data_IF_466822418194
#
_entry.id   IF_466822418194
#
_cell.length_a   1.000
_cell.length_b   1.000
_cell.length_c   1.000
_cell.angle_alpha   90.00
_cell.angle_beta   90.00
_cell.angle_gamma   90.00
#
_symmetry.space_group_name_H-M   'P 1'
#
loop_
_entity.id
_entity.type
_entity.pdbx_description
1 polymer ?
#
# COMPACT_ATOMS: atom_id res chain seq x y z
N UNK A 1 -5.55 20.64 19.01
CA UNK A 1 -5.97 19.47 18.36
C UNK A 1 -7.06 18.44 19.47
N UNK A 2 -7.44 17.92 19.08
CA UNK A 2 -7.81 16.46 20.05
C UNK A 2 -7.32 15.63 19.51
N UNK A 3 -6.63 14.55 20.55
CA UNK A 3 -6.10 13.39 20.75
C UNK A 3 -7.25 11.98 20.97
N UNK A 4 -7.46 11.42 19.71
CA UNK A 4 -8.16 10.25 20.54
C UNK A 4 -7.51 8.79 19.87
N UNK A 5 -7.61 7.89 20.90
CA UNK A 5 -7.15 6.68 20.96
C UNK A 5 -7.43 5.98 19.90
N UNK A 6 -6.30 5.25 19.58
CA UNK A 6 -6.19 4.32 18.06
C UNK A 6 -7.24 2.93 18.87
N UNK A 7 -8.23 2.75 17.69
CA UNK A 7 -9.33 1.64 17.40
C UNK A 7 -8.44 0.77 16.70
N UNK A 8 -7.08 0.56 16.25
CA UNK A 8 -6.72 -0.87 15.43
C UNK A 8 -8.18 -1.79 15.64
N UNK A 9 -8.60 -2.43 16.68
CA UNK A 9 -9.49 -3.62 16.54
C UNK A 9 -10.56 -3.50 15.66
N UNK A 10 -11.51 -2.03 15.91
CA UNK A 10 -12.56 -2.12 15.37
C UNK A 10 -12.11 -1.56 13.79
N UNK A 11 -10.92 -1.21 13.26
CA UNK A 11 -10.79 -0.89 11.81
C UNK A 11 -10.70 -2.21 10.85
N UNK A 12 -9.80 -2.76 11.74
CA UNK A 12 -9.49 -4.35 11.01
C UNK A 12 -11.06 -5.01 10.55
N UNK A 13 -11.82 -5.00 11.88
CA UNK A 13 -12.92 -5.30 11.77
C UNK A 13 -13.78 -4.62 10.10
N UNK A 14 -13.79 -3.38 10.41
CA UNK A 14 -14.69 -2.63 9.01
C UNK A 14 -13.96 -3.23 8.05
N UNK A 15 -12.52 -2.91 7.89
CA UNK A 15 -12.05 -3.75 6.58
C UNK A 15 -12.27 -5.45 6.20
N UNK A 16 -12.54 -5.96 7.26
CA UNK A 16 -12.98 -7.46 7.02
C UNK A 16 -14.54 -7.31 6.09
N UNK A 17 -15.18 -6.79 7.00
CA UNK A 17 -16.70 -6.67 6.19
C UNK A 17 -16.55 -5.95 4.93
N UNK A 18 -15.67 -4.57 4.27
CA UNK A 18 -15.87 -4.22 3.46
C UNK A 18 -15.08 -5.29 2.34
N UNK A 19 -14.15 -5.88 2.88
CA UNK A 19 -13.48 -7.07 1.77
C UNK A 19 -14.27 -8.17 1.59
N UNK A 20 -15.18 -8.65 2.74
CA UNK A 20 -16.76 -10.00 2.28
C UNK A 20 -17.43 -8.88 1.60
N UNK A 21 -18.05 -8.06 1.13
CA UNK A 21 -18.69 -7.37 0.13
C UNK A 21 -18.37 -7.12 -0.97
N UNK A 22 -16.51 -6.69 -1.32
CA UNK A 22 -15.86 -7.50 -2.61
C UNK A 22 -15.99 -8.45 -2.88
N UNK A 23 -15.71 -9.51 -2.48
CA UNK A 23 -15.99 -11.25 -2.32
C UNK A 23 -16.96 -11.46 -2.80
N UNK A 24 -17.92 -11.20 -2.80
CA UNK A 24 -19.02 -11.37 -3.43
C UNK A 24 -19.20 -11.32 -4.91
N UNK A 25 -18.49 -10.27 -5.26
CA UNK A 25 -18.55 -9.74 -6.87
C UNK A 25 -17.53 -10.56 -7.83
N UNK A 26 -16.08 -10.78 -7.25
CA UNK A 26 -15.43 -11.29 -7.77
C UNK A 26 -14.09 -11.90 -7.14
N UNK A 27 -13.89 -13.13 -7.53
CA UNK A 27 -12.96 -14.08 -6.41
C UNK A 27 -11.22 -13.21 -6.69
N UNK A 28 -11.37 -12.25 -7.89
CA UNK A 28 -10.16 -11.79 -7.50
C UNK A 28 -9.86 -10.24 -6.86
N UNK A 29 -9.56 -10.07 -5.69
CA UNK A 29 -9.63 -9.23 -5.05
C UNK A 29 -8.04 -8.66 -4.42
N UNK A 30 -7.18 -7.84 -4.59
CA UNK A 30 -6.02 -7.76 -3.85
C UNK A 30 -5.82 -6.98 -2.86
N UNK A 31 -5.92 -6.98 -1.39
CA UNK A 31 -5.79 -5.95 -0.60
C UNK A 31 -4.58 -5.28 -0.84
N UNK A 32 -4.59 -3.80 -0.44
CA UNK A 32 -3.83 -2.53 -0.75
C UNK A 32 -3.30 -2.41 0.63
N UNK A 33 -4.25 -2.38 1.14
CA UNK A 33 -3.87 -1.80 2.55
C UNK A 33 -5.18 -2.34 3.66
N UNK A 34 -5.77 -1.97 4.73
CA UNK A 34 -6.12 -2.24 5.25
C UNK A 34 -8.16 -1.38 5.06
N UNK A 35 -7.76 -0.41 4.28
CA UNK A 35 -8.50 0.49 3.92
C UNK A 35 -8.45 0.94 2.38
N UNK A 36 -8.10 -0.13 1.27
CA UNK A 36 -7.58 0.06 0.08
C UNK A 36 -7.54 -0.98 -0.73
N UNK A 37 -8.32 -1.84 -1.60
CA UNK A 37 -8.45 -2.82 -2.14
C UNK A 37 -8.20 -2.42 -3.78
N UNK A 38 -7.99 -3.66 -4.98
CA UNK A 38 -8.51 -3.56 -6.09
C UNK A 38 -9.23 -4.80 -6.17
N UNK A 39 -10.35 -5.12 -7.28
CA UNK A 39 -11.06 -5.80 -7.75
C UNK A 39 -11.05 -6.03 -9.25
N UNK A 40 -11.10 -7.69 -9.79
CA UNK A 40 -10.73 -7.15 -11.20
C UNK A 40 -12.59 -7.52 -11.82
N UNK A 41 -12.93 -6.88 -12.14
CA UNK A 41 -14.54 -7.32 -12.32
C UNK A 41 -14.50 -7.86 -14.00
N UNK A 42 -13.72 -8.08 -14.60
CA UNK A 42 -13.29 -8.80 -15.97
C UNK A 42 -14.16 -10.01 -15.82
N UNK A 43 -14.83 -10.19 -17.23
CA UNK A 43 -16.30 -11.30 -17.12
C UNK A 43 -17.25 -11.83 -15.75
N UNK A 44 -17.65 -10.75 -15.12
CA UNK A 44 -18.55 -10.47 -14.27
C UNK A 44 -20.05 -9.94 -15.27
N UNK A 45 -19.90 -9.22 -16.06
CA UNK A 45 -20.87 -8.64 -16.48
C UNK A 45 -22.19 -9.52 -16.69
N UNK A 46 -21.95 -10.62 -16.73
CA UNK A 46 -23.34 -11.57 -17.22
C UNK A 46 -24.03 -11.64 -15.66
N UNK A 47 -23.10 -11.64 -14.57
CA UNK A 47 -23.72 -12.03 -13.38
C UNK A 47 -24.29 -10.30 -12.54
N UNK A 48 -23.57 -9.51 -12.92
CA UNK A 48 -23.65 -8.09 -11.98
C UNK A 48 -23.86 -7.01 -13.11
N UNK A 49 -23.99 -7.41 -14.14
CA UNK A 49 -24.00 -6.08 -15.24
C UNK A 49 -23.09 -5.20 -15.23
N UNK A 50 -22.89 -4.08 -16.50
CA UNK A 50 -21.76 -3.69 -16.46
C UNK A 50 -20.80 -3.04 -15.66
N UNK A 51 -19.51 -3.04 -15.87
CA UNK A 51 -18.82 -2.60 -14.91
C UNK A 51 -18.80 -1.54 -13.77
N UNK A 52 -19.10 -0.55 -14.89
CA UNK A 52 -19.44 0.72 -14.45
C UNK A 52 -20.71 0.33 -13.31
N UNK A 53 -21.95 0.10 -13.49
CA UNK A 53 -22.87 -0.27 -12.47
C UNK A 53 -22.53 -1.30 -10.92
N UNK A 54 -21.94 -2.30 -11.32
CA UNK A 54 -21.14 -2.92 -10.69
C UNK A 54 -20.45 -2.01 -9.44
N UNK A 55 -20.00 -1.33 -10.33
CA UNK A 55 -18.67 -0.54 -9.07
C UNK A 55 -19.58 0.49 -8.59
N UNK A 56 -20.23 1.56 -9.12
CA UNK A 56 -21.63 1.82 -8.52
C UNK A 56 -22.69 1.39 -7.41
N UNK A 57 -22.76 0.00 -7.50
CA UNK A 57 -23.57 -0.73 -6.19
C UNK A 57 -22.78 -1.64 -5.40
N UNK A 58 -21.26 -1.38 -5.78
CA UNK A 58 -20.78 -1.95 -4.32
C UNK A 58 -20.54 -0.64 -3.86
N UNK A 59 -20.32 0.43 -3.89
CA UNK A 59 -20.07 1.58 -2.90
C UNK A 59 -20.99 1.96 -2.67
N UNK A 60 -22.22 1.82 -3.07
CA UNK A 60 -23.51 2.13 -2.16
C UNK A 60 -24.06 1.26 -1.70
N UNK A 61 -23.37 -0.23 -1.35
CA UNK A 61 -23.85 -1.26 -0.85
C UNK A 61 -22.78 -1.08 0.41
N UNK A 62 -21.69 -1.12 0.24
CA UNK A 62 -20.69 -0.09 1.35
C UNK A 62 -21.25 0.77 2.13
N UNK A 63 -21.49 1.81 1.53
CA UNK A 63 -22.23 2.87 2.42
C UNK A 63 -23.40 2.49 3.49
N UNK A 64 -24.24 1.51 2.72
CA UNK A 64 -25.92 0.92 2.90
C UNK A 64 -25.20 -0.02 4.21
N UNK A 65 -24.74 -0.67 4.07
CA UNK A 65 -25.01 -2.04 5.15
C UNK A 65 -23.62 -1.37 6.35
N UNK A 66 -22.55 -0.68 5.84
CA UNK A 66 -21.17 -0.56 6.73
C UNK A 66 -21.45 1.16 7.21
N UNK A 67 -22.13 1.81 6.93
CA UNK A 67 -22.13 3.29 7.35
C UNK A 67 -20.63 3.75 6.64
N UNK A 68 -19.94 3.03 5.79
CA UNK A 68 -18.33 3.50 5.49
C UNK A 68 -18.69 4.47 4.08
N UNK A 69 -18.17 6.04 3.98
CA UNK A 69 -18.02 6.38 2.58
C UNK A 69 -17.02 5.84 2.26
N UNK A 70 -17.25 5.49 0.71
CA UNK A 70 -16.24 5.00 -0.41
C UNK A 70 -15.92 5.82 -1.30
N UNK A 71 -15.02 5.70 -2.25
CA UNK A 71 -14.70 6.06 -3.31
C UNK A 71 -13.77 5.10 -4.24
N UNK A 72 -14.46 5.37 -5.45
CA UNK A 72 -13.44 4.20 -6.72
C UNK A 72 -13.59 4.77 -7.85
N UNK A 73 -12.02 4.06 -8.90
CA UNK A 73 -11.93 4.64 -9.66
C UNK A 73 -11.67 3.07 -10.41
N UNK A 74 -12.66 3.16 -11.71
CA UNK A 74 -12.70 2.01 -12.70
C UNK A 74 -12.22 2.49 -14.28
N UNK A 75 -10.86 1.40 -14.22
CA UNK A 75 -10.04 1.34 -15.48
C UNK A 75 -9.46 0.42 -16.13
N UNK A 76 -9.21 0.06 -17.03
CA UNK A 76 -8.37 -0.99 -17.57
C UNK A 76 -6.86 -1.84 -16.42
N UNK A 77 -6.46 -0.14 -15.89
CA UNK A 77 -4.70 -0.36 -15.42
C UNK A 77 -5.10 0.01 -14.19
N UNK A 78 -4.76 -0.99 -13.11
CA UNK A 78 -4.86 -0.51 -11.35
C UNK A 78 -4.13 0.85 -11.46
N UNK A 79 -3.18 1.17 -11.49
CA UNK A 79 -2.56 2.91 -11.40
C UNK A 79 -3.59 3.64 -11.96
N UNK A 80 -3.98 4.05 -12.91
CA UNK A 80 -5.45 4.49 -13.28
C UNK A 80 -6.32 4.39 -12.59
N UNK A 81 -6.90 2.93 -12.39
CA UNK A 81 -7.84 3.02 -11.24
C UNK A 81 -8.00 3.86 -9.76
N UNK A 82 -6.65 3.65 -9.34
CA UNK A 82 -5.98 3.94 -8.12
C UNK A 82 -5.95 5.72 -8.04
N UNK A 83 -5.41 6.29 -9.09
CA UNK A 83 -5.30 7.54 -9.12
C UNK A 83 -6.45 8.18 -9.32
N UNK A 84 -7.69 7.67 -10.24
CA UNK A 84 -9.10 7.86 -10.32
C UNK A 84 -9.87 8.08 -9.45
N UNK A 85 -10.04 6.65 -8.20
CA UNK A 85 -10.33 6.82 -6.92
C UNK A 85 -9.65 7.69 -5.84
N UNK A 86 -8.54 8.31 -6.04
CA UNK A 86 -7.96 9.71 -5.47
C UNK A 86 -8.71 10.67 -5.45
N UNK A 87 -9.01 10.97 -7.11
CA UNK A 87 -9.51 12.39 -7.33
C UNK A 87 -10.95 12.11 -7.32
N UNK A 88 -11.53 11.14 -7.27
CA UNK A 88 -13.01 10.63 -7.12
C UNK A 88 -13.31 11.23 -5.30
N UNK A 89 -12.56 10.95 -4.25
CA UNK A 89 -12.70 11.73 -3.24
C UNK A 89 -13.22 13.07 -2.91
N UNK A 90 -14.10 12.80 -2.11
CA UNK A 90 -15.08 12.42 -1.00
C UNK A 90 -16.14 11.45 -2.21
N UNK A 91 -17.08 10.18 -1.53
CA UNK A 91 -18.00 9.36 -1.86
C UNK A 91 -18.35 9.55 -3.77
N UNK A 92 -17.06 9.48 -4.47
CA UNK A 92 -17.55 9.10 -5.95
C UNK A 92 -16.92 8.08 -6.81
N UNK A 93 -17.04 8.07 -7.47
CA UNK A 93 -16.89 7.13 -8.85
C UNK A 93 -16.33 7.78 -10.14
N UNK A 94 -15.08 7.73 -10.58
CA UNK A 94 -14.41 8.24 -11.31
C UNK A 94 -14.40 6.57 -12.93
N UNK A 95 -15.00 7.09 -13.95
CA UNK A 95 -14.48 5.74 -14.91
C UNK A 95 -13.98 6.23 -16.10
N UNK A 96 -12.68 5.61 -16.52
CA UNK A 96 -11.46 6.05 -17.56
C UNK A 96 -11.66 4.90 -18.23
N UNK A 97 -12.22 5.38 -19.44
CA UNK A 97 -12.30 4.28 -20.89
C UNK A 97 -10.99 3.54 -21.47
N UNK A 98 -11.37 2.39 -21.22
CA UNK A 98 -10.02 2.24 -22.24
C UNK A 98 -9.48 2.64 -23.49
N UNK A 99 -8.86 2.78 -23.48
CA UNK A 99 -7.70 3.66 -24.32
C UNK A 99 -7.73 4.99 -24.11
N UNK A 100 -8.40 5.68 -23.03
CA UNK A 100 -8.73 6.89 -22.78
C UNK A 100 -7.36 7.51 -21.42
N UNK A 101 -6.88 6.13 -21.04
CA UNK A 101 -5.69 5.94 -19.83
C UNK A 101 -4.67 7.26 -20.04
N UNK A 102 -4.10 7.14 -21.08
CA UNK A 102 -3.06 8.35 -21.62
C UNK A 102 -3.68 9.65 -21.10
N UNK A 103 -4.47 9.97 -22.01
CA UNK A 103 -5.36 11.55 -22.30
C UNK A 103 -5.61 11.84 -21.11
N UNK A 104 -6.37 10.92 -19.97
CA UNK A 104 -6.77 11.07 -18.07
C UNK A 104 -5.79 11.36 -18.11
N UNK A 105 -4.73 10.72 -17.87
CA UNK A 105 -3.47 10.99 -17.07
C UNK A 105 -2.68 12.17 -17.42
N UNK A 106 -2.58 12.48 -18.73
CA UNK A 106 -1.80 13.49 -19.01
C UNK A 106 -1.17 14.38 -18.43
N UNK A 107 -2.83 15.37 -17.81
CA UNK A 107 -2.92 16.65 -17.38
C UNK A 107 -2.23 16.93 -15.73
N UNK A 108 -2.46 15.71 -15.12
CA UNK A 108 -2.18 15.23 -14.02
C UNK A 108 -0.97 15.63 -13.31
N UNK A 109 -0.56 16.27 -12.34
CA UNK A 109 0.80 16.50 -11.52
C UNK A 109 1.19 15.37 -11.68
N UNK A 110 2.67 14.86 -11.09
CA UNK A 110 3.33 13.66 -10.79
C UNK A 110 3.43 13.47 -9.58
N UNK A 111 3.23 14.21 -8.87
CA UNK A 111 2.26 14.12 -7.04
C UNK A 111 1.57 13.15 -7.05
N UNK A 112 0.65 13.26 -7.69
CA UNK A 112 -0.65 12.20 -7.54
C UNK A 112 -0.61 10.65 -7.54
N UNK A 113 0.46 10.48 -8.44
CA UNK A 113 1.22 9.06 -8.42
C UNK A 113 1.79 8.13 -7.18
N UNK A 114 1.09 7.39 -6.92
CA UNK A 114 1.44 6.14 -5.56
C UNK A 114 2.75 6.40 -5.47
N UNK A 115 3.28 6.52 -4.14
CA UNK A 115 4.97 6.40 -3.87
C UNK A 115 5.57 7.19 -4.32
N UNK A 116 5.13 8.58 -5.34
CA UNK A 116 6.29 9.97 -5.51
C UNK A 116 5.67 10.62 -4.57
N UNK A 117 6.70 10.75 -3.26
CA UNK A 117 6.51 11.79 -2.17
C UNK A 117 7.26 12.90 -2.57
N UNK A 118 7.45 13.72 -1.54
CA UNK A 118 8.39 15.15 -1.91
C UNK A 118 9.35 15.27 -2.24
N UNK A 119 10.25 14.29 -1.92
CA UNK A 119 11.62 14.00 -2.42
C UNK A 119 11.59 13.69 -4.00
N UNK A 120 10.78 12.28 -4.48
CA UNK A 120 10.84 12.35 -5.83
C UNK A 120 10.11 13.44 -6.04
N UNK A 121 9.46 14.24 -5.98
CA UNK A 121 8.55 14.99 -6.66
C UNK A 121 9.28 16.16 -7.17
N UNK A 122 10.39 16.78 -6.03
CA UNK A 122 11.28 17.86 -5.95
C UNK A 122 12.26 17.37 -7.12
N UNK A 123 12.81 15.95 -6.92
CA UNK A 123 13.70 15.14 -8.11
C UNK A 123 13.14 15.62 -9.79
N UNK A 124 12.30 15.26 -9.76
CA UNK A 124 11.16 14.83 -11.21
C UNK A 124 11.60 16.94 -12.18
N UNK A 125 10.37 17.37 -10.73
CA UNK A 125 10.98 18.83 -10.73
C UNK A 125 11.80 19.31 -11.68
N UNK A 126 13.16 18.79 -10.95
CA UNK A 126 14.08 19.82 -11.19
C UNK A 126 14.77 19.02 -12.56
N UNK A 127 14.01 18.26 -13.15
CA UNK A 127 14.48 17.55 -14.65
C UNK A 127 13.90 18.14 -15.89
N UNK A 128 12.28 19.21 -15.26
CA UNK A 128 11.11 19.61 -15.70
C UNK A 128 10.34 18.83 -16.37
N UNK A 129 10.34 17.94 -15.14
CA UNK A 129 9.14 17.08 -15.16
C UNK A 129 8.26 17.44 -13.89
N UNK A 130 7.02 17.94 -14.33
CA UNK A 130 5.65 18.76 -13.97
C UNK A 130 4.71 17.67 -13.46
N UNK A 131 3.83 16.97 -14.79
CA UNK A 131 2.80 16.25 -14.76
C UNK A 131 3.19 15.22 -15.62
N UNK A 132 2.20 14.18 -15.35
CA UNK A 132 2.37 12.20 -16.00
C UNK A 132 2.53 12.72 -17.61
N UNK A 133 2.62 13.57 -18.29
CA UNK A 133 2.15 14.03 -19.41
C UNK A 133 3.84 14.21 -20.00
N UNK A 134 4.30 15.05 -18.95
CA UNK A 134 5.88 14.98 -18.89
C UNK A 134 6.56 13.58 -19.36
N UNK A 135 6.14 13.10 -17.97
CA UNK A 135 7.00 11.24 -17.93
C UNK A 135 6.42 10.92 -19.09
N UNK A 136 5.19 10.47 -19.90
CA UNK A 136 4.86 9.89 -20.73
C UNK A 136 5.45 10.08 -22.43
N UNK A 137 6.45 11.54 -22.15
CA UNK A 137 7.12 11.68 -23.27
C UNK A 137 8.69 11.15 -23.21
N UNK A 138 8.69 10.66 -21.71
CA UNK A 138 10.24 9.83 -21.59
C UNK A 138 10.12 8.66 -21.49
N UNK A 139 10.06 7.58 -22.37
CA UNK A 139 9.96 6.58 -21.81
C UNK A 139 10.36 5.22 -20.65
N UNK A 140 11.42 5.30 -20.76
CA UNK A 140 12.10 5.03 -19.67
C UNK A 140 11.67 5.67 -18.43
N UNK A 141 11.22 6.71 -17.87
CA UNK A 141 10.66 7.45 -17.43
C UNK A 141 9.32 7.01 -16.60
N UNK A 142 8.58 6.75 -17.88
CA UNK A 142 7.31 6.23 -17.95
C UNK A 142 7.04 4.71 -17.12
N UNK A 143 7.70 3.97 -17.91
CA UNK A 143 7.94 2.97 -17.45
C UNK A 143 8.65 2.48 -16.11
N UNK A 144 9.34 3.40 -15.75
CA UNK A 144 10.04 3.34 -13.81
C UNK A 144 8.53 3.61 -13.13
N UNK A 145 8.06 4.87 -13.39
CA UNK A 145 6.72 5.69 -12.65
C UNK A 145 5.21 4.62 -13.05
N UNK A 146 5.06 4.47 -13.78
CA UNK A 146 3.49 4.19 -14.43
C UNK A 146 3.01 3.33 -14.97
N UNK A 147 4.02 1.98 -15.18
CA UNK A 147 3.69 0.66 -15.30
C UNK A 147 2.21 0.52 -16.46
N UNK A 148 2.21 1.28 -17.03
CA UNK A 148 0.80 1.33 -17.88
C UNK A 148 0.71 -0.17 -18.75
N UNK A 149 2.22 -0.63 -18.96
CA UNK A 149 2.32 -2.38 -20.11
C UNK A 149 1.86 -3.33 -19.38
N UNK A 150 1.82 -3.02 -17.79
CA UNK A 150 1.94 -4.28 -17.19
C UNK A 150 0.13 -4.62 -16.63
N UNK A 151 -0.39 -5.91 -16.65
CA UNK A 151 -1.02 -5.94 -16.00
C UNK A 151 -0.77 -6.74 -14.92
N UNK A 152 -0.21 -6.23 -13.85
CA UNK A 152 0.28 -6.41 -12.81
C UNK A 152 -0.07 -5.53 -11.49
N UNK A 153 -1.69 -5.63 -11.05
CA UNK A 153 -1.68 -5.76 -9.93
C UNK A 153 -0.32 -6.53 -9.54
N UNK A 154 0.28 -5.64 -8.88
CA UNK A 154 2.16 -6.09 -8.75
C UNK A 154 1.92 -7.48 -7.88
N UNK A 155 1.75 -8.64 -8.67
CA UNK A 155 1.99 -10.05 -7.58
C UNK A 155 2.37 -9.58 -6.72
N UNK A 156 2.15 -10.19 -5.51
CA UNK A 156 3.53 -9.79 -4.35
C UNK A 156 4.78 -9.98 -4.47
N UNK A 157 5.26 -9.15 -4.98
CA UNK A 157 6.98 -9.13 -4.69
C UNK A 157 6.68 -9.80 -2.99
N UNK A 158 7.16 -10.82 -3.01
CA UNK A 158 8.04 -11.91 -1.68
C UNK A 158 8.43 -10.73 -0.89
N UNK A 159 7.55 -10.20 0.13
CA UNK A 159 8.20 -9.25 0.72
C UNK A 159 9.60 -9.05 0.78
N UNK A 160 9.94 -8.16 0.57
CA UNK A 160 11.54 -7.80 0.07
C UNK A 160 11.96 -7.90 1.64
N UNK A 161 11.73 -7.08 3.07
CA UNK A 161 11.79 -7.47 4.39
C UNK A 161 10.77 -7.68 5.41
N UNK A 162 10.94 -8.49 6.26
CA UNK A 162 10.02 -8.44 7.67
C UNK A 162 10.50 -7.78 8.20
N UNK A 163 9.49 -6.85 8.91
CA UNK A 163 9.98 -5.77 10.10
C UNK A 163 8.88 -5.37 11.39
N UNK A 164 9.54 -4.81 12.42
CA UNK A 164 8.55 -4.44 13.53
C UNK A 164 9.82 -3.46 14.01
N UNK A 165 8.40 -2.57 14.53
CA UNK A 165 9.32 -1.41 15.29
C UNK A 165 8.27 -0.56 15.83
N UNK A 166 9.12 -0.93 17.71
CA UNK A 166 8.15 0.17 18.39
C UNK A 166 8.63 1.78 19.30
N UNK A 167 7.67 2.81 18.86
CA UNK A 167 8.08 3.83 19.58
C UNK A 167 7.61 3.52 21.03
N UNK A 168 8.51 4.27 21.89
CA UNK A 168 8.72 4.08 23.55
C UNK A 168 7.89 5.55 24.21
N UNK A 169 6.89 5.53 25.33
CA UNK A 169 7.09 6.46 25.90
C UNK A 169 7.88 7.44 26.24
N UNK A 170 9.21 6.78 26.62
CA UNK A 170 10.21 7.62 27.33
C UNK A 170 11.78 7.30 27.13
N UNK A 171 12.54 7.60 26.75
CA UNK A 171 14.08 7.29 25.77
C UNK A 171 14.36 6.20 27.23
N UNK A 172 15.20 5.16 26.93
CA UNK A 172 15.72 4.39 27.45
C UNK A 172 17.25 4.23 27.66
N UNK A 173 17.89 4.58 28.34
CA UNK A 173 19.20 4.52 28.43
C UNK A 173 20.05 3.26 29.01
N UNK A 174 19.40 2.38 29.59
CA UNK A 174 20.33 1.34 29.75
C UNK A 174 19.99 0.62 28.48
N UNK A 175 21.65 -0.17 28.26
CA UNK A 175 21.60 -1.55 27.31
C UNK A 175 20.79 -3.04 27.91
N UNK A 176 20.52 -2.86 29.11
CA UNK A 176 19.79 -4.18 29.15
C UNK A 176 18.24 -4.01 28.99
N UNK A 177 17.70 -3.05 29.21
CA UNK A 177 16.29 -2.56 28.55
C UNK A 177 16.07 -2.50 26.81
N UNK A 178 17.14 -2.04 26.61
CA UNK A 178 17.26 -1.96 24.80
C UNK A 178 16.49 -3.75 24.50
N UNK A 179 18.24 -4.32 25.42
CA UNK A 179 17.74 -5.76 24.88
C UNK A 179 16.72 -6.37 24.80
N UNK A 180 15.74 -5.59 26.04
CA UNK A 180 14.40 -6.79 25.90
C UNK A 180 13.81 -6.18 25.37
N UNK A 181 13.50 -4.60 24.84
CA UNK A 181 12.43 -4.71 23.67
C UNK A 181 13.27 -4.82 22.04
N UNK A 182 14.14 -5.44 21.78
CA UNK A 182 14.66 -5.77 20.80
C UNK A 182 14.65 -7.14 20.97
N UNK A 183 14.66 -7.95 21.56
CA UNK A 183 14.07 -9.27 22.22
C UNK A 183 12.40 -9.30 21.71
N UNK A 184 11.77 -8.81 22.17
CA UNK A 184 9.82 -9.05 22.05
C UNK A 184 10.25 -8.54 20.32
N UNK A 185 10.59 -7.44 19.70
CA UNK A 185 10.87 -7.23 18.56
C UNK A 185 11.07 -8.45 17.54
N UNK A 186 12.29 -8.94 18.11
CA UNK A 186 12.67 -10.39 17.23
C UNK A 186 12.06 -11.39 17.41
N UNK A 187 11.21 -11.95 18.31
CA UNK A 187 9.96 -12.51 18.24
C UNK A 187 9.13 -12.37 17.64
N UNK A 188 8.39 -11.36 17.17
CA UNK A 188 7.30 -11.16 16.66
C UNK A 188 7.76 -11.17 15.38
N UNK A 189 9.08 -10.81 14.99
CA UNK A 189 9.64 -10.82 13.47
C UNK A 189 10.06 -12.27 13.29
N UNK A 190 10.32 -12.85 13.93
CA UNK A 190 10.71 -14.58 13.98
C UNK A 190 9.44 -15.59 13.38
N UNK A 191 8.12 -15.27 14.74
CA UNK A 191 7.63 -15.61 14.20
C UNK A 191 6.71 -15.69 12.99
N UNK A 192 6.82 -13.98 12.81
CA UNK A 192 5.80 -13.95 11.16
C UNK A 192 7.05 -14.45 9.97
N UNK A 193 8.22 -14.70 10.14
CA UNK A 193 8.99 -15.29 8.99
C UNK A 193 8.56 -17.15 8.91
N UNK A 194 8.51 -17.72 10.15
CA UNK A 194 7.78 -19.06 10.04
C UNK A 194 6.65 -19.57 9.94
N UNK A 195 5.67 -18.45 10.00
CA UNK A 195 4.05 -18.24 9.76
C UNK A 195 4.40 -18.34 8.02
N UNK A 196 5.56 -17.44 7.80
CA UNK A 196 5.16 -17.05 6.19
C UNK A 196 5.89 -17.98 5.11
N UNK A 197 6.70 -19.50 5.91
CA UNK A 197 7.99 -19.84 5.46
C UNK A 197 8.95 -19.25 4.55
N UNK A 198 9.37 -18.04 5.73
CA UNK A 198 10.45 -17.03 5.49
C UNK A 198 11.67 -17.45 5.50
N UNK A 199 12.85 -16.81 5.26
CA UNK A 199 14.12 -17.10 5.94
C UNK A 199 14.91 -15.59 5.97
N UNK A 200 15.30 -14.95 6.70
CA UNK A 200 16.18 -13.40 6.49
C UNK A 200 17.43 -13.75 6.77
N UNK A 201 18.25 -13.09 5.75
CA UNK A 201 19.78 -13.63 5.18
C UNK A 201 20.24 -11.81 5.66
N UNK A 202 19.93 -10.80 5.56
CA UNK A 202 20.37 -9.30 6.15
C UNK A 202 19.46 -8.86 7.31
N UNK A 203 20.23 -8.82 8.60
CA UNK A 203 19.28 -8.47 9.82
C UNK A 203 19.77 -6.67 9.62
N UNK A 204 18.64 -6.17 9.84
CA UNK A 204 19.01 -4.20 10.35
C UNK A 204 18.24 -4.21 11.69
N UNK A 205 19.07 -3.70 12.08
CA UNK A 205 18.51 -2.94 13.42
C UNK A 205 18.43 -1.01 13.41
N UNK A 206 17.12 -0.48 13.82
CA UNK A 206 16.98 1.06 13.47
C UNK A 206 16.83 1.67 15.10
N UNK A 207 17.40 2.34 15.33
CA UNK A 207 17.52 2.61 16.65
C UNK A 207 16.82 4.50 16.28
N UNK A 208 15.86 4.95 16.51
CA UNK A 208 15.43 6.53 16.56
C UNK A 208 15.79 7.38 17.91
N UNK A 209 16.78 8.21 17.92
CA UNK A 209 17.07 9.13 19.61
C UNK A 209 15.49 9.90 19.28
N UNK A 210 15.44 10.47 20.54
CA UNK A 210 14.73 11.06 21.10
C UNK A 210 14.47 12.48 20.54
N UNK A 211 15.74 12.99 19.34
CA UNK A 211 16.34 14.10 18.63
C UNK A 211 15.77 14.06 17.07
N UNK A 212 14.90 12.26 16.84
CA UNK A 212 14.70 12.43 15.92
C UNK A 212 15.61 11.41 14.65
N UNK A 213 17.05 11.67 15.39
CA UNK A 213 17.86 11.28 14.54
C UNK A 213 18.03 9.81 14.55
N UNK A 214 18.18 8.96 13.62
CA UNK A 214 18.31 7.40 13.19
C UNK A 214 19.32 6.87 12.76
N UNK A 215 20.14 5.95 13.66
CA UNK A 215 20.86 4.98 13.15
C UNK A 215 20.45 3.84 12.51
N UNK A 216 21.05 3.55 11.80
CA UNK A 216 20.72 2.20 11.05
C UNK A 216 22.09 1.42 11.17
N UNK A 217 22.03 -0.15 11.03
CA UNK A 217 22.74 -0.80 10.99
C UNK A 217 22.43 -2.08 10.76
N UNK A 218 23.37 -3.30 9.66
CA UNK A 218 22.76 -4.21 8.78
C UNK A 218 23.93 -5.12 9.10
N UNK A 219 23.73 -6.85 9.19
CA UNK A 219 24.58 -7.80 9.30
C UNK A 219 23.93 -8.89 7.96
N UNK A 220 24.50 -9.14 7.12
CA UNK A 220 24.28 -9.96 6.32
C UNK A 220 24.79 -11.47 7.23
N UNK A 221 23.98 -12.58 7.10
CA UNK A 221 24.32 -13.69 7.75
C UNK A 221 25.33 -14.76 7.08
N UNK A 222 25.88 -15.83 7.26
CA UNK A 222 26.05 -16.40 6.62
C UNK A 222 25.06 -17.72 6.28
N UNK A 223 24.63 -17.83 6.89
CA UNK A 223 23.16 -18.92 6.51
C UNK A 223 21.45 -18.02 6.75
N UNK A 224 20.61 -18.39 6.03
CA UNK A 224 19.51 -17.62 6.20
C UNK A 224 18.83 -18.57 7.32
N UNK A 225 18.32 -17.25 8.43
CA UNK A 225 17.47 -17.97 9.22
C UNK A 225 16.20 -17.63 9.64
N UNK A 226 15.50 -18.54 10.48
CA UNK A 226 14.00 -18.26 11.20
C UNK A 226 14.06 -18.15 12.84
N UNK A 227 15.24 -18.57 13.15
CA UNK A 227 14.92 -18.69 14.66
C UNK A 227 15.41 -17.16 15.08
N UNK A 228 14.67 -17.01 16.40
CA UNK A 228 14.76 -15.74 17.22
C UNK A 228 16.42 -15.74 17.54
N UNK A 229 16.98 -16.67 17.88
CA UNK A 229 18.42 -16.46 18.85
C UNK A 229 19.51 -15.92 17.99
N UNK A 230 19.04 -16.35 16.07
CA UNK A 230 20.07 -16.03 15.35
C UNK A 230 19.86 -14.99 14.63
N UNK A 231 18.76 -14.23 14.81
CA UNK A 231 18.43 -12.77 14.47
C UNK A 231 18.97 -11.57 15.46
N UNK A 232 19.10 -12.34 17.03
CA UNK A 232 18.85 -11.38 18.11
C UNK A 232 20.14 -11.15 18.04
#
# INVERSE_FOLDING_TARGET
GIFLPNRRRAYVEFSHRVFAILKEYSPEIHALSIDEGVINLSGTDRLFGPPLKTADAIIRRIENEIGLPSSAGLSTHGLTAKIAATLAKPRGLIYVPAGSEKDFLAPLGVEIIPGVGPKTHRALNQKGIETIGDLLSRPRMAQRYLDLDGASARQHRHDHSVGNETTLDHPIKELGQMEEVLWELVEEVGARLRRDELYARCLTVKIRYSNFQTLTRSRTLLSPTCFDKEIF
#
